data_IF_402765916583
#
_entry.id   IF_402765916583
#
_cell.length_a   1.000
_cell.length_b   1.000
_cell.length_c   1.000
_cell.angle_alpha   90.00
_cell.angle_beta   90.00
_cell.angle_gamma   90.00
#
_symmetry.space_group_name_H-M   'P 1'
#
loop_
_entity.id
_entity.type
_entity.pdbx_description
1 polymer ?
#
# COMPACT_ATOMS: atom_id res chain seq x y z
N UNK A 1 8.41 1.48 31.06
CA UNK A 1 7.42 1.15 31.41
C UNK A 1 6.22 2.48 30.69
N UNK A 2 6.64 3.31 30.33
CA UNK A 2 6.00 5.09 29.61
C UNK A 2 5.67 4.07 28.54
N UNK A 3 6.02 3.46 27.47
CA UNK A 3 5.84 3.07 25.86
C UNK A 3 4.23 2.15 26.32
N UNK A 4 4.56 1.20 27.30
CA UNK A 4 3.19 0.30 26.94
C UNK A 4 1.44 0.93 27.61
N UNK A 5 1.87 1.80 27.87
CA UNK A 5 0.60 3.09 28.92
C UNK A 5 -0.01 3.79 27.34
N UNK A 6 0.64 3.71 26.52
CA UNK A 6 0.55 4.67 25.14
C UNK A 6 -0.46 3.66 24.24
N UNK A 7 -0.43 2.49 24.40
CA UNK A 7 -1.22 1.42 23.78
C UNK A 7 -2.52 1.04 24.59
N UNK A 8 -3.19 1.80 25.38
CA UNK A 8 -3.83 1.86 26.41
C UNK A 8 -5.24 2.59 26.24
N UNK A 9 -4.80 3.47 24.82
CA UNK A 9 -5.37 4.45 24.73
C UNK A 9 -6.61 3.91 23.65
N UNK A 10 -8.09 4.41 23.10
CA UNK A 10 -9.02 4.52 22.79
C UNK A 10 -8.67 4.84 21.11
N UNK A 11 -8.38 4.13 20.15
CA UNK A 11 -8.39 4.27 18.90
C UNK A 11 -9.61 4.76 18.43
N UNK A 12 -9.35 5.88 18.03
CA UNK A 12 -10.43 6.86 17.08
C UNK A 12 -10.35 6.66 15.91
N UNK A 13 -11.59 5.59 15.51
CA UNK A 13 -11.76 5.06 14.18
C UNK A 13 -11.99 5.93 13.02
N UNK A 14 -12.31 7.45 13.69
CA UNK A 14 -13.06 8.72 12.22
C UNK A 14 -11.31 9.47 11.90
N UNK A 15 -10.39 9.16 12.61
CA UNK A 15 -9.13 9.65 12.63
C UNK A 15 -8.12 8.88 11.79
N UNK A 16 -8.48 7.41 12.17
CA UNK A 16 -7.28 6.49 11.37
C UNK A 16 -8.16 6.42 9.65
N UNK A 17 -9.56 6.56 9.75
CA UNK A 17 -10.23 6.50 8.87
C UNK A 17 -9.95 7.54 7.76
N UNK A 18 -9.94 8.99 8.04
CA UNK A 18 -8.94 9.75 7.63
C UNK A 18 -8.04 9.53 6.88
N UNK A 19 -6.99 9.13 7.71
CA UNK A 19 -5.19 9.04 7.24
C UNK A 19 -5.70 7.56 6.09
N UNK A 20 -6.08 6.91 6.35
CA UNK A 20 -6.52 6.00 5.20
C UNK A 20 -6.96 6.69 4.31
N UNK A 21 -7.59 7.36 4.42
CA UNK A 21 -8.47 7.77 2.99
C UNK A 21 -7.41 8.92 2.41
N UNK A 22 -6.27 9.42 3.17
CA UNK A 22 -5.58 10.29 2.16
C UNK A 22 -4.51 8.84 1.57
N UNK A 23 -3.99 8.29 2.23
CA UNK A 23 -3.04 7.05 1.57
C UNK A 23 -3.52 6.39 0.85
N UNK A 24 -4.68 5.64 0.53
CA UNK A 24 -5.58 5.36 -0.72
C UNK A 24 -5.22 6.02 -1.87
N UNK A 25 -5.84 7.38 -1.34
CA UNK A 25 -5.70 8.01 -2.72
C UNK A 25 -4.15 8.00 -3.37
N UNK A 26 -2.71 8.17 -2.10
CA UNK A 26 -1.57 7.54 -2.80
C UNK A 26 -1.57 6.24 -3.76
N UNK A 27 -1.97 5.39 -3.15
CA UNK A 27 -1.83 4.07 -3.45
C UNK A 27 -3.29 4.27 -4.99
N UNK A 28 -4.25 4.55 -4.96
CA UNK A 28 -5.05 4.93 -6.52
C UNK A 28 -4.08 5.69 -7.54
N UNK A 29 -3.25 7.22 -7.04
CA UNK A 29 -2.33 7.12 -7.89
C UNK A 29 -0.91 6.51 -8.33
N UNK A 30 -0.79 5.87 -7.59
CA UNK A 30 0.34 4.96 -7.83
C UNK A 30 0.21 3.86 -8.69
N UNK A 31 -1.40 3.70 -8.60
CA UNK A 31 -2.02 1.91 -9.58
C UNK A 31 -1.99 3.03 -11.10
N UNK A 32 -1.61 4.16 -10.93
CA UNK A 32 -1.95 4.82 -12.76
C UNK A 32 -0.48 4.37 -13.47
N UNK A 33 0.58 4.58 -12.68
CA UNK A 33 1.55 3.68 -13.58
C UNK A 33 1.92 2.39 -14.25
N UNK A 34 1.38 1.52 -13.56
CA UNK A 34 1.24 0.05 -13.97
C UNK A 34 0.19 0.23 -14.97
N UNK A 35 -0.72 0.92 -15.10
CA UNK A 35 -1.62 1.38 -15.93
C UNK A 35 -1.68 1.72 -17.46
N UNK A 36 -0.55 2.73 -17.26
CA UNK A 36 0.27 3.50 -18.55
C UNK A 36 1.41 2.43 -19.01
N UNK A 37 2.04 1.70 -18.04
CA UNK A 37 2.51 0.65 -18.88
C UNK A 37 1.98 -0.57 -19.50
N UNK A 38 0.54 -1.11 -18.82
CA UNK A 38 0.08 -1.90 -19.22
C UNK A 38 -0.76 -1.52 -20.89
N UNK A 39 -0.84 -0.35 -20.94
CA UNK A 39 -1.35 0.23 -22.53
C UNK A 39 -0.19 0.45 -23.43
N UNK A 40 1.06 0.54 -22.92
CA UNK A 40 2.30 0.68 -23.84
C UNK A 40 2.70 -0.34 -23.98
N UNK A 41 2.63 -1.05 -23.15
CA UNK A 41 2.77 -2.87 -23.48
C UNK A 41 1.43 -3.29 -24.49
N UNK A 42 0.48 -2.74 -24.52
CA UNK A 42 -0.46 -3.09 -25.61
C UNK A 42 -1.68 -4.42 -24.85
N UNK A 43 -1.70 -4.48 -23.63
CA UNK A 43 -2.15 -5.37 -22.79
C UNK A 43 -3.56 -5.02 -22.38
N UNK A 44 -4.63 -4.53 -23.34
CA UNK A 44 -5.85 -3.87 -22.84
C UNK A 44 -6.41 -4.61 -21.69
N UNK A 45 -6.96 -5.45 -21.61
CA UNK A 45 -7.36 -6.57 -20.43
C UNK A 45 -6.88 -6.22 -19.36
N UNK A 46 -5.17 -5.95 -18.95
CA UNK A 46 -4.97 -5.81 -17.99
C UNK A 46 -4.76 -3.91 -17.74
N UNK A 47 -5.11 -3.19 -18.46
CA UNK A 47 -5.33 -2.10 -18.46
C UNK A 47 -6.50 -1.69 -17.74
N UNK A 48 -7.78 -2.24 -18.09
CA UNK A 48 -9.15 -2.13 -17.94
C UNK A 48 -8.78 -2.83 -16.49
N UNK A 49 -8.55 -3.76 -15.99
CA UNK A 49 -8.23 -3.75 -14.26
C UNK A 49 -7.59 -2.82 -13.58
N UNK A 50 -6.37 -2.37 -13.96
CA UNK A 50 -5.99 -0.82 -13.23
C UNK A 50 -7.29 -0.16 -13.08
N UNK A 51 -8.18 0.34 -14.12
CA UNK A 51 -8.82 1.17 -14.17
C UNK A 51 -10.19 1.17 -12.92
N UNK A 52 -10.64 -0.28 -13.25
CA UNK A 52 -11.66 -0.65 -11.92
C UNK A 52 -10.90 -0.85 -10.99
N UNK A 53 -9.72 -0.67 -10.36
CA UNK A 53 -9.10 -0.79 -9.32
C UNK A 53 -8.65 0.33 -8.55
N UNK A 54 -7.80 1.67 -9.63
CA UNK A 54 -8.26 2.57 -9.67
C UNK A 54 -9.19 4.07 -9.02
N UNK A 55 -10.48 3.41 -9.76
CA UNK A 55 -12.05 3.67 -9.29
C UNK A 55 -12.24 3.34 -7.72
N UNK A 56 -12.60 2.53 -7.55
CA UNK A 56 -12.55 1.57 -6.63
C UNK A 56 -12.17 2.10 -5.37
N UNK A 57 -10.82 2.06 -5.51
CA UNK A 57 -9.72 2.83 -4.69
C UNK A 57 -9.66 4.72 -4.22
N UNK A 58 -10.10 5.46 -5.62
CA UNK A 58 -9.89 6.61 -5.30
C UNK A 58 -11.52 6.93 -4.90
N UNK A 59 -12.30 6.26 -4.64
CA UNK A 59 -13.62 6.16 -4.35
C UNK A 59 -13.93 5.97 -2.92
N UNK A 60 -13.20 4.96 -2.86
CA UNK A 60 -12.98 4.85 -1.10
C UNK A 60 -12.00 5.98 -0.52
N UNK A 61 -10.96 6.47 -1.26
CA UNK A 61 -10.31 7.76 -0.61
C UNK A 61 -10.77 8.77 -0.85
N UNK A 62 -11.94 9.34 -1.74
CA UNK A 62 -12.51 10.38 -1.72
C UNK A 62 -13.76 10.34 -0.32
N UNK A 63 -14.34 8.95 -0.07
CA UNK A 63 -15.27 8.91 0.99
C UNK A 63 -14.48 8.83 2.24
N UNK A 64 -13.48 8.57 2.52
CA UNK A 64 -12.91 8.80 3.81
C UNK A 64 -12.19 10.33 3.85
N UNK A 65 -11.82 10.70 3.16
CA UNK A 65 -11.52 12.12 2.78
C UNK A 65 -12.43 13.13 3.38
N UNK A 66 -13.77 12.78 3.71
CA UNK A 66 -14.29 13.37 4.52
C UNK A 66 -15.12 13.45 5.65
N UNK A 67 -13.97 12.89 5.98
CA UNK A 67 -14.11 12.72 7.74
C UNK A 67 -13.02 13.43 8.47
N UNK A 68 -13.30 14.14 9.60
CA UNK A 68 -12.50 15.11 9.65
C UNK A 68 -11.14 14.92 10.44
N UNK A 69 -10.65 15.72 9.82
CA UNK A 69 -8.92 15.50 10.29
C UNK A 69 -8.40 16.05 11.98
N UNK A 70 -7.81 15.32 12.44
CA UNK A 70 -7.43 15.65 13.82
C UNK A 70 -6.08 16.07 13.77
N UNK A 71 -5.82 17.20 15.13
CA UNK A 71 -4.25 17.66 15.06
C UNK A 71 -3.39 16.72 15.20
N UNK A 72 -3.34 16.16 15.82
CA UNK A 72 -2.72 14.83 16.17
C UNK A 72 -3.24 13.18 16.17
N UNK A 73 -2.49 12.38 15.66
CA UNK A 73 -1.96 11.18 15.54
C UNK A 73 -1.46 10.35 16.67
N UNK A 74 -2.36 9.51 17.33
CA UNK A 74 -1.85 8.24 18.71
C UNK A 74 -0.89 7.40 18.05
N UNK A 75 0.03 7.15 18.88
CA UNK A 75 0.83 5.92 18.30
C UNK A 75 0.31 4.64 17.76
N UNK A 76 -0.71 4.19 18.79
CA UNK A 76 -1.59 2.90 18.20
C UNK A 76 -2.76 3.07 17.11
N UNK A 77 -3.12 4.55 16.74
CA UNK A 77 -3.67 5.14 15.68
C UNK A 77 -2.86 4.93 14.09
N UNK A 78 -1.46 5.08 14.54
CA UNK A 78 -1.09 5.45 13.64
C UNK A 78 0.08 4.15 12.81
N UNK A 79 0.00 3.05 14.03
CA UNK A 79 0.07 1.40 13.89
C UNK A 79 -1.02 1.11 12.98
N UNK A 80 -2.39 1.09 13.37
CA UNK A 80 -3.59 0.75 12.60
C UNK A 80 -3.55 1.13 11.54
N UNK A 81 -3.35 2.61 10.98
CA UNK A 81 -3.40 3.13 9.57
C UNK A 81 -2.20 2.39 8.54
N UNK A 82 -0.87 2.70 9.33
CA UNK A 82 0.23 1.24 8.47
C UNK A 82 -0.83 -0.24 8.15
N UNK A 83 -0.71 -1.10 9.50
CA UNK A 83 -1.63 -2.28 8.62
C UNK A 83 -2.53 -2.06 7.68
N UNK A 84 -3.60 -0.85 7.77
CA UNK A 84 -4.52 -0.87 6.51
C UNK A 84 -4.29 -0.89 5.32
N UNK A 85 -3.16 0.41 5.32
CA UNK A 85 -2.54 0.55 3.91
C UNK A 85 -1.76 -0.62 3.72
N UNK A 86 -0.77 -1.07 4.44
CA UNK A 86 -0.31 -2.48 3.27
C UNK A 86 -1.06 -3.21 3.01
N UNK A 87 -2.35 -3.53 3.32
CA UNK A 87 -3.59 -4.59 3.50
C UNK A 87 -4.20 -3.82 1.76
N UNK A 88 -4.59 -2.67 1.86
CA UNK A 88 -5.15 -2.15 0.56
C UNK A 88 -4.02 -2.27 -0.41
N UNK A 89 -2.83 -1.83 -0.30
CA UNK A 89 -1.87 -1.70 -1.46
C UNK A 89 -1.51 -3.25 -1.96
N UNK A 90 -1.70 -4.55 -1.21
CA UNK A 90 -1.47 -5.57 -1.53
C UNK A 90 -3.20 -5.83 -2.39
N UNK A 91 -4.23 -5.54 -1.74
CA UNK A 91 -5.78 -5.91 -2.29
C UNK A 91 -5.83 -4.96 -3.77
N UNK A 92 -5.41 -3.95 -3.58
CA UNK A 92 -5.72 -3.38 -5.07
C UNK A 92 -4.65 -3.99 -5.81
N UNK A 93 -3.70 -4.52 -5.90
CA UNK A 93 -3.33 -5.59 -6.99
C UNK A 93 -3.76 -6.99 -7.23
N UNK A 94 -4.26 -7.48 -6.35
CA UNK A 94 -4.69 -8.73 -6.85
C UNK A 94 -5.60 -9.22 -7.58
N UNK A 95 -6.67 -8.08 -8.34
CA UNK A 95 -7.13 -8.46 -9.61
C UNK A 95 -6.42 -7.89 -10.62
N UNK A 96 -5.82 -7.13 -11.03
CA UNK A 96 -4.80 -7.02 -11.98
C UNK A 96 -3.32 -7.84 -12.82
N UNK A 97 -3.00 -8.30 -10.91
CA UNK A 97 -2.50 -9.66 -11.15
C UNK A 97 -3.08 -10.59 -11.49
N UNK A 98 -4.09 -10.85 -11.56
CA UNK A 98 -4.75 -11.97 -12.02
C UNK A 98 -5.00 -11.86 -13.11
N UNK A 99 -4.63 -10.98 -14.18
CA UNK A 99 -4.54 -11.18 -15.63
C UNK A 99 -3.51 -11.63 -16.10
N UNK A 100 -2.02 -11.94 -15.70
CA UNK A 100 -1.43 -12.92 -16.05
C UNK A 100 -1.88 -14.44 -15.43
N UNK A 101 -2.83 -14.21 -15.15
CA UNK A 101 -2.92 -16.07 -15.31
C UNK A 101 -2.85 -16.80 -13.83
N UNK A 102 -3.00 -15.70 -12.87
CA UNK A 102 -2.60 -16.16 -11.61
C UNK A 102 -3.87 -16.89 -10.93
N UNK A 103 -4.37 -17.54 -10.05
CA UNK A 103 -5.52 -17.58 -9.58
C UNK A 103 -5.13 -16.34 -8.25
N UNK A 104 -6.43 -16.62 -7.69
CA UNK A 104 -6.60 -15.48 -6.68
C UNK A 104 -5.82 -15.26 -5.27
N UNK A 105 -5.77 -16.57 -5.09
CA UNK A 105 -4.50 -16.69 -3.95
C UNK A 105 -3.30 -16.90 -4.20
N UNK A 106 -2.41 -16.89 -5.93
CA UNK A 106 -1.23 -16.92 -5.79
C UNK A 106 -1.16 -15.59 -6.18
N UNK A 107 -2.16 -14.21 -6.77
CA UNK A 107 -1.90 -12.75 -6.82
C UNK A 107 -2.19 -12.78 -5.63
N UNK A 108 -3.11 -12.49 -4.92
CA UNK A 108 -2.81 -12.31 -3.20
C UNK A 108 -1.46 -12.64 -2.76
N UNK A 109 -0.60 -13.76 -2.37
CA UNK A 109 0.62 -13.97 -2.57
C UNK A 109 1.43 -12.89 -3.08
N UNK A 110 1.52 -13.11 -4.26
CA UNK A 110 2.51 -12.07 -5.21
C UNK A 110 2.10 -10.57 -4.82
N UNK A 111 0.90 -9.82 -4.45
CA UNK A 111 0.46 -8.84 -4.06
C UNK A 111 1.24 -8.56 -2.45
N UNK A 112 1.13 -9.50 -1.80
CA UNK A 112 1.82 -9.33 -0.57
C UNK A 112 2.90 -9.28 0.00
N UNK A 113 3.99 -10.37 -0.83
CA UNK A 113 5.33 -10.45 -1.33
C UNK A 113 5.66 -9.19 -1.74
N UNK A 114 5.27 -8.83 -2.74
CA UNK A 114 5.59 -7.47 -3.57
C UNK A 114 5.80 -6.35 -2.37
N UNK A 115 4.53 -6.01 -2.06
CA UNK A 115 4.17 -4.54 -1.39
C UNK A 115 4.75 -4.93 -0.25
N UNK A 116 5.47 -6.05 0.42
CA UNK A 116 6.48 -6.20 1.85
C UNK A 116 7.94 -5.80 1.65
N UNK A 117 8.01 -6.03 0.16
CA UNK A 117 9.16 -6.28 -0.27
C UNK A 117 10.40 -7.56 -0.16
N UNK A 118 9.36 -8.92 0.29
CA UNK A 118 9.66 -10.19 0.55
C UNK A 118 10.33 -10.90 -0.50
N UNK A 119 9.88 -10.20 -1.84
CA UNK A 119 10.95 -10.90 -3.14
C UNK A 119 10.76 -12.38 -3.72
N UNK A 120 9.50 -12.85 -2.76
CA UNK A 120 8.85 -14.12 -3.22
C UNK A 120 8.23 -14.10 -4.28
N UNK A 121 7.70 -15.78 -4.99
CA UNK A 121 6.66 -15.32 -6.03
C UNK A 121 6.35 -16.99 -5.61
N UNK A 122 4.97 -17.16 -6.06
CA UNK A 122 3.96 -18.25 -6.08
C UNK A 122 3.95 -18.96 -7.63
N UNK A 123 4.36 -18.15 -8.51
CA UNK A 123 4.85 -18.20 -10.43
C UNK A 123 6.18 -19.11 -10.49
N UNK A 124 5.56 -20.73 -10.68
CA UNK A 124 7.05 -21.35 -10.80
C UNK A 124 8.04 -20.50 -12.16
N UNK A 125 7.53 -20.26 -12.98
CA UNK A 125 8.00 -19.61 -14.03
C UNK A 125 8.18 -18.22 -14.64
N UNK A 126 9.00 -17.08 -14.37
CA UNK A 126 8.67 -15.53 -14.25
C UNK A 126 9.00 -14.86 -15.98
N UNK A 127 9.86 -16.23 -17.04
CA UNK A 127 10.32 -15.69 -17.69
C UNK A 127 9.02 -15.83 -19.02
N UNK A 128 7.73 -16.14 -18.70
CA UNK A 128 6.52 -16.34 -19.36
C UNK A 128 5.54 -15.18 -19.61
N UNK A 129 5.93 -14.12 -18.60
CA UNK A 129 4.73 -13.40 -17.99
C UNK A 129 4.67 -12.22 -18.65
N UNK A 130 3.85 -11.75 -19.27
CA UNK A 130 3.57 -10.47 -19.91
C UNK A 130 4.55 -8.90 -19.09
N UNK A 131 4.95 -8.03 -20.17
CA UNK A 131 5.85 -6.98 -19.51
C UNK A 131 5.04 -6.14 -18.66
N UNK A 132 4.12 -5.65 -18.50
CA UNK A 132 3.07 -5.46 -17.53
C UNK A 132 2.71 -5.90 -16.06
N UNK A 133 3.14 -7.29 -15.93
CA UNK A 133 3.32 -8.42 -15.14
C UNK A 133 4.44 -8.08 -14.29
N UNK A 134 5.54 -8.56 -15.07
CA UNK A 134 7.19 -8.06 -14.49
C UNK A 134 7.17 -6.46 -13.72
N UNK A 135 6.49 -5.84 -14.46
CA UNK A 135 6.54 -4.36 -14.52
C UNK A 135 5.77 -4.03 -12.77
N UNK A 136 4.90 -4.87 -12.98
CA UNK A 136 3.47 -4.97 -11.94
C UNK A 136 4.36 -4.94 -10.74
N UNK A 137 5.23 -6.18 -10.79
CA UNK A 137 5.88 -6.67 -9.63
C UNK A 137 7.19 -5.89 -9.00
N UNK A 138 8.25 -5.24 -9.85
CA UNK A 138 9.06 -4.65 -9.63
C UNK A 138 8.66 -3.02 -9.21
N UNK A 139 6.96 -2.90 -9.59
CA UNK A 139 6.78 -1.15 -8.74
C UNK A 139 6.01 -1.26 -7.41
N UNK A 140 5.49 -2.86 -7.34
CA UNK A 140 5.12 -3.26 -5.75
C UNK A 140 6.66 -2.98 -4.76
N UNK A 141 7.53 -3.76 -5.27
CA UNK A 141 8.90 -3.54 -4.39
C UNK A 141 9.26 -2.28 -3.95
N UNK A 142 9.27 -1.12 -5.48
CA UNK A 142 9.91 -0.07 -5.18
C UNK A 142 9.00 0.64 -4.37
N UNK A 143 7.34 0.74 -4.59
CA UNK A 143 7.12 1.43 -3.75
C UNK A 143 6.93 0.88 -2.04
N UNK A 144 6.65 -0.16 -1.76
CA UNK A 144 7.11 -1.08 -0.51
C UNK A 144 8.29 -0.37 0.10
N UNK A 145 9.21 -0.58 -0.79
CA UNK A 145 10.53 -0.11 0.02
C UNK A 145 11.18 0.75 0.28
N UNK A 146 10.61 1.96 -0.84
CA UNK A 146 11.21 3.67 -0.81
C UNK A 146 9.39 4.25 -0.61
N UNK A 147 8.11 3.86 -0.70
CA UNK A 147 6.63 4.73 -0.68
C UNK A 147 5.81 5.11 0.49
N UNK A 148 6.41 3.43 1.17
CA UNK A 148 5.97 3.74 2.65
C UNK A 148 6.50 4.45 3.92
N UNK A 149 8.16 5.13 3.53
CA UNK A 149 9.08 5.49 4.36
C UNK A 149 9.02 6.78 4.87
N UNK A 150 9.09 7.20 3.40
CA UNK A 150 9.95 8.99 3.23
C UNK A 150 8.89 9.91 3.08
N UNK A 151 7.50 9.98 2.15
CA UNK A 151 7.27 11.60 1.90
C UNK A 151 5.94 11.47 3.20
N UNK A 152 4.93 10.39 3.00
CA UNK A 152 3.62 11.38 4.12
C UNK A 152 3.77 10.40 5.77
N UNK A 153 4.23 8.64 5.30
CA UNK A 153 4.61 8.69 6.56
C UNK A 153 5.38 9.14 7.61
N UNK A 154 6.62 9.50 6.65
CA UNK A 154 7.46 10.46 7.63
C UNK A 154 7.14 11.54 8.26
N UNK A 155 6.15 12.09 7.83
CA UNK A 155 5.27 12.87 8.58
C UNK A 155 4.63 11.98 9.87
N UNK A 156 3.70 11.76 9.42
CA UNK A 156 3.07 10.49 10.39
C UNK A 156 3.49 9.85 11.60
N UNK A 157 4.94 9.84 10.94
CA UNK A 157 5.82 9.20 12.27
C UNK A 157 6.56 10.62 12.83
N UNK A 158 6.88 11.64 12.53
CA UNK A 158 7.26 12.91 13.08
C UNK A 158 6.35 13.40 13.90
N UNK A 159 4.75 13.62 13.19
CA UNK A 159 3.84 13.70 14.36
C UNK A 159 3.56 12.49 15.49
N UNK A 160 3.85 11.38 15.29
CA UNK A 160 3.51 10.34 16.26
C UNK A 160 4.71 10.04 17.11
N UNK A 161 5.63 10.92 17.09
CA UNK A 161 7.15 11.20 17.87
C UNK A 161 7.41 9.70 17.64
N UNK A 162 7.30 8.68 16.43
CA UNK A 162 8.00 7.53 16.47
C UNK A 162 9.09 7.61 15.95
N UNK A 163 10.03 7.02 16.83
CA UNK A 163 11.58 7.02 15.92
C UNK A 163 11.74 6.52 14.51
N UNK A 164 11.75 6.77 13.79
CA UNK A 164 12.07 6.22 12.48
C UNK A 164 12.98 5.46 12.25
N UNK A 165 13.46 5.45 13.34
CA UNK A 165 15.37 4.28 13.50
C UNK A 165 14.68 3.36 14.03
N UNK A 166 13.55 3.33 14.87
CA UNK A 166 13.27 1.77 16.01
C UNK A 166 12.61 0.96 14.93
N UNK A 167 11.62 1.54 13.71
CA UNK A 167 11.05 0.20 12.67
C UNK A 167 12.07 -0.02 11.46
N UNK A 168 13.39 0.67 11.54
CA UNK A 168 14.04 0.59 10.31
C UNK A 168 15.38 -0.64 11.01
N UNK A 169 15.26 -0.47 12.76
CA UNK A 169 16.42 -1.90 13.03
C UNK A 169 17.60 -0.74 12.70
N UNK A 170 17.84 0.52 13.16
CA UNK A 170 18.87 0.98 12.54
C UNK A 170 19.13 1.65 13.94
N UNK A 171 20.21 1.12 14.84
CA UNK A 171 19.87 2.04 15.67
C UNK A 171 21.33 2.56 15.66
N UNK A 172 21.04 4.01 15.77
CA UNK A 172 22.40 5.00 15.63
C UNK A 172 23.34 4.97 17.16
N UNK A 173 24.15 4.44 16.87
CA UNK A 173 25.16 4.37 17.88
C UNK A 173 25.71 5.85 18.13
#
# INVERSE_FOLDING_TARGET
MRQARELIYAVRLRVVGRYVGELAGVIAALTIVPLIVSLVSGEPGTALRYVVVIVITASLAAALFRLPKADDIQTNEALVVVACVFMLAAAAMIYPLMAGGLSFLDALFEAVSGVTTTGLTATATVEDKTAAFLFARAWMQWYGGLGFVDADTGKLFAEARIPFFVVAGLETR
#
